data_IF_785926513504
#
_entry.id   IF_785926513504
#
_cell.length_a   1.000
_cell.length_b   1.000
_cell.length_c   1.000
_cell.angle_alpha   90.00
_cell.angle_beta   90.00
_cell.angle_gamma   90.00
#
_symmetry.space_group_name_H-M   'P 1'
#
loop_
_entity.id
_entity.type
_entity.pdbx_description
1 polymer ?
#
# COMPACT_ATOMS: atom_id res chain seq x y z
N UNK A 1 -3.51 18.54 -22.00
CA UNK A 1 -4.22 17.31 -22.73
C UNK A 1 -3.68 15.80 -22.17
N UNK A 2 -2.84 15.21 -22.80
CA UNK A 2 -1.88 13.87 -22.46
C UNK A 2 -1.30 14.33 -21.30
N UNK A 3 -0.11 15.37 -21.00
CA UNK A 3 0.61 15.39 -19.55
C UNK A 3 0.06 15.70 -18.08
N UNK A 4 -1.66 15.91 -18.26
CA UNK A 4 -2.06 15.53 -17.06
C UNK A 4 -2.11 14.05 -17.16
N UNK A 5 -2.81 13.46 -17.92
CA UNK A 5 -3.39 11.49 -18.37
C UNK A 5 -1.87 10.77 -17.60
N UNK A 6 -0.68 11.59 -18.10
CA UNK A 6 0.19 10.87 -17.64
C UNK A 6 1.06 11.54 -16.47
N UNK A 7 0.72 12.44 -16.20
CA UNK A 7 1.32 13.33 -14.40
C UNK A 7 0.35 11.93 -13.46
N UNK A 8 -0.79 11.95 -13.69
CA UNK A 8 -1.55 11.24 -13.06
C UNK A 8 -1.30 9.68 -12.98
N UNK A 9 -1.11 9.01 -13.97
CA UNK A 9 -0.56 7.62 -14.33
C UNK A 9 1.16 8.05 -13.69
N UNK A 10 1.60 8.44 -13.24
CA UNK A 10 3.34 8.71 -13.24
C UNK A 10 2.87 8.51 -11.29
N UNK A 11 1.41 9.47 -11.12
CA UNK A 11 1.49 9.59 -9.26
C UNK A 11 0.69 8.36 -8.91
N UNK A 12 -0.25 7.45 -9.87
CA UNK A 12 -0.35 6.40 -9.55
C UNK A 12 0.61 5.04 -9.52
N UNK A 13 1.47 5.45 -10.55
CA UNK A 13 2.86 4.20 -10.07
C UNK A 13 3.45 4.23 -9.06
N UNK A 14 3.49 5.63 -8.60
CA UNK A 14 4.41 6.01 -7.28
C UNK A 14 3.43 5.62 -5.89
N UNK A 15 2.34 5.95 -6.03
CA UNK A 15 1.03 5.16 -5.02
C UNK A 15 0.90 3.47 -4.98
N UNK A 16 1.06 3.04 -6.07
CA UNK A 16 1.50 1.69 -6.40
C UNK A 16 3.28 1.06 -5.68
N UNK A 17 3.90 1.62 -6.20
CA UNK A 17 5.10 1.44 -5.77
C UNK A 17 5.43 1.46 -4.44
N UNK A 18 4.94 2.45 -3.74
CA UNK A 18 4.38 2.77 -1.93
C UNK A 18 3.51 2.00 -1.55
N UNK A 19 2.24 1.40 -2.06
CA UNK A 19 1.02 0.20 -1.56
C UNK A 19 2.13 -1.25 -1.52
N UNK A 20 3.03 -1.21 -2.72
CA UNK A 20 3.81 -2.75 -2.37
C UNK A 20 5.06 -2.54 -1.38
N UNK A 21 5.57 -1.38 -1.66
CA UNK A 21 6.75 -1.28 -0.08
C UNK A 21 6.19 -1.58 1.15
N UNK A 22 5.19 -0.33 1.30
CA UNK A 22 4.54 -0.42 2.55
C UNK A 22 3.98 -1.75 3.16
N UNK A 23 3.23 -2.39 2.16
CA UNK A 23 2.57 -3.86 3.07
C UNK A 23 3.27 -4.25 3.18
N UNK A 24 5.01 -4.49 2.70
CA UNK A 24 5.96 -5.41 3.00
C UNK A 24 6.54 -5.25 4.59
N UNK A 25 6.77 -3.73 4.87
CA UNK A 25 6.89 -3.20 5.95
C UNK A 25 5.96 -3.07 7.11
N UNK A 26 4.32 -2.92 6.69
CA UNK A 26 3.23 -3.03 7.62
C UNK A 26 3.01 -4.32 7.88
N UNK A 27 3.11 -5.04 6.78
CA UNK A 27 2.68 -6.33 7.69
C UNK A 27 4.02 -7.23 8.32
N UNK A 28 4.71 -6.67 7.74
CA UNK A 28 6.60 -7.19 8.84
C UNK A 28 6.07 -7.00 10.57
N UNK A 29 5.79 -5.71 10.31
CA UNK A 29 5.23 -5.36 11.63
C UNK A 29 4.01 -6.37 12.51
N UNK A 30 3.53 -6.32 11.72
CA UNK A 30 2.36 -6.92 12.39
C UNK A 30 2.45 -8.48 12.64
N UNK A 31 3.44 -9.55 11.72
CA UNK A 31 3.77 -10.46 11.74
C UNK A 31 5.04 -10.86 13.08
N UNK A 32 5.83 -9.85 13.40
CA UNK A 32 6.73 -9.57 14.11
C UNK A 32 5.71 -9.84 15.62
N UNK A 33 4.57 -8.69 15.79
CA UNK A 33 3.90 -8.59 16.86
C UNK A 33 3.34 -9.88 17.28
N UNK A 34 2.53 -10.55 16.20
CA UNK A 34 1.63 -12.04 16.34
C UNK A 34 2.19 -12.87 16.64
N UNK A 35 3.69 -13.16 16.09
CA UNK A 35 4.44 -14.39 16.85
C UNK A 35 4.90 -14.11 17.89
N UNK A 36 5.36 -13.10 18.19
CA UNK A 36 5.96 -12.68 19.61
C UNK A 36 4.62 -12.95 20.61
N UNK A 37 3.67 -12.88 20.24
CA UNK A 37 2.63 -13.00 21.18
C UNK A 37 2.74 -14.60 21.20
N UNK A 38 2.53 -15.43 19.72
CA UNK A 38 2.35 -16.68 19.55
C UNK A 38 3.30 -17.40 20.39
N UNK A 39 4.62 -17.14 20.71
CA UNK A 39 5.57 -17.77 21.40
C UNK A 39 6.57 -18.33 20.46
N UNK A 40 6.40 -18.18 19.22
CA UNK A 40 6.81 -18.58 18.10
C UNK A 40 8.60 -18.33 17.69
N UNK A 41 8.95 -17.94 18.68
CA UNK A 41 9.75 -15.99 18.96
C UNK A 41 11.18 -16.26 18.16
N UNK A 42 12.15 -17.45 18.37
CA UNK A 42 13.63 -16.68 18.07
C UNK A 42 14.04 -16.28 16.80
N UNK A 43 13.80 -17.55 15.73
CA UNK A 43 14.51 -17.43 14.51
C UNK A 43 13.59 -16.42 13.45
N UNK A 44 12.25 -16.37 13.60
CA UNK A 44 11.53 -15.47 12.73
C UNK A 44 11.34 -14.32 12.81
N UNK A 45 11.84 -13.33 14.37
CA UNK A 45 11.94 -12.31 14.71
C UNK A 45 12.95 -11.70 14.42
N UNK A 46 14.50 -12.30 14.44
CA UNK A 46 15.86 -12.12 13.71
C UNK A 46 15.84 -11.60 12.18
N UNK A 47 14.46 -12.66 11.30
CA UNK A 47 14.85 -12.60 10.01
C UNK A 47 13.89 -10.81 9.56
N UNK A 48 12.67 -10.85 10.43
CA UNK A 48 12.00 -9.49 10.14
C UNK A 48 13.00 -8.43 10.64
N UNK A 49 13.66 -8.12 11.65
CA UNK A 49 14.11 -7.02 12.44
C UNK A 49 15.24 -6.34 11.38
N UNK A 50 16.24 -7.54 10.69
CA UNK A 50 17.24 -7.15 9.71
C UNK A 50 16.52 -6.50 8.54
N UNK A 51 15.56 -6.66 8.28
CA UNK A 51 14.86 -5.63 6.87
C UNK A 51 14.06 -4.49 7.31
N UNK A 52 14.03 -4.00 8.71
CA UNK A 52 13.03 -3.17 9.18
C UNK A 52 13.20 -1.86 9.00
N UNK A 53 14.19 -1.30 8.80
CA UNK A 53 15.16 0.06 8.38
C UNK A 53 15.23 0.46 7.64
N UNK A 54 15.74 -0.21 6.47
CA UNK A 54 15.73 0.42 5.28
C UNK A 54 14.30 0.56 4.09
N UNK A 55 13.60 -0.69 4.31
CA UNK A 55 12.49 -0.44 3.55
C UNK A 55 11.61 0.83 4.05
N UNK A 56 11.64 1.33 5.16
CA UNK A 56 10.77 2.15 6.06
C UNK A 56 11.66 3.28 5.61
N UNK A 57 12.43 3.77 5.27
CA UNK A 57 12.83 4.96 4.98
C UNK A 57 12.22 5.30 3.22
N UNK A 58 12.54 3.74 2.41
CA UNK A 58 11.98 3.93 0.49
C UNK A 58 10.43 4.35 1.05
N UNK A 59 9.61 3.58 2.07
CA UNK A 59 8.15 3.75 1.74
C UNK A 59 7.80 5.34 1.95
N UNK A 60 8.37 6.04 2.64
CA UNK A 60 8.38 7.33 2.80
C UNK A 60 8.51 8.34 1.82
N UNK A 61 9.27 8.05 1.14
CA UNK A 61 9.84 8.72 0.13
C UNK A 61 9.17 8.34 -1.50
N UNK A 62 8.34 7.05 -1.06
CA UNK A 62 7.60 6.99 -2.12
C UNK A 62 5.97 7.93 -2.37
N UNK A 63 5.68 7.85 -1.20
CA UNK A 63 4.97 8.53 -0.34
C UNK A 63 4.18 10.38 -0.08
N UNK A 64 6.03 10.48 0.15
CA UNK A 64 5.64 12.37 0.44
C UNK A 64 6.32 12.32 -1.63
N UNK A 65 6.74 11.60 -2.45
CA UNK A 65 6.92 11.44 -3.90
C UNK A 65 5.40 11.96 -3.96
N UNK A 66 4.47 11.15 -3.91
CA UNK A 66 2.87 11.26 -4.40
C UNK A 66 2.36 12.33 -3.98
N UNK A 67 2.51 12.59 -2.30
CA UNK A 67 1.83 13.98 -2.29
C UNK A 67 2.48 15.23 -2.67
N UNK A 68 3.80 15.54 -3.01
CA UNK A 68 4.38 17.06 -3.42
C UNK A 68 3.76 17.08 -4.48
N UNK A 69 3.55 15.58 -5.42
CA UNK A 69 3.15 15.45 -7.03
C UNK A 69 1.81 16.02 -6.77
N UNK A 70 1.31 15.14 -6.55
CA UNK A 70 -0.13 15.32 -6.65
C UNK A 70 -0.69 16.78 -6.60
N UNK A 71 -0.18 17.23 -5.11
CA UNK A 71 -0.35 18.85 -4.78
C UNK A 71 0.00 19.89 -6.70
N UNK A 72 1.35 19.31 -6.74
CA UNK A 72 2.18 19.99 -7.61
C UNK A 72 1.49 19.87 -9.01
N UNK A 73 0.94 19.08 -9.54
CA UNK A 73 0.10 18.99 -10.81
C UNK A 73 -1.42 19.39 -10.62
N UNK A 74 -1.94 19.02 -9.35
CA UNK A 74 -3.43 19.20 -9.28
C UNK A 74 -3.90 20.41 -7.93
N UNK A 75 -3.30 21.99 -8.02
CA UNK A 75 -3.34 22.45 -6.84
C UNK A 75 -4.78 22.53 -6.13
N UNK A 76 -5.99 22.10 -7.23
CA UNK A 76 -7.38 22.10 -6.02
C UNK A 76 -7.29 20.98 -5.76
N UNK A 77 -6.73 19.80 -5.63
CA UNK A 77 -6.63 19.00 -4.34
C UNK A 77 -5.94 19.20 -3.01
N UNK A 78 -5.34 19.80 -3.16
CA UNK A 78 -4.89 20.79 -1.72
C UNK A 78 -5.78 21.25 -0.80
N UNK A 79 -6.74 22.02 -2.07
CA UNK A 79 -7.68 22.79 -1.11
C UNK A 79 -8.85 21.55 -0.71
N UNK A 80 -9.46 21.05 -1.75
CA UNK A 80 -10.54 20.15 -1.68
C UNK A 80 -10.26 19.02 -0.16
N UNK A 81 -8.96 17.99 -0.78
CA UNK A 81 -8.71 16.93 0.17
C UNK A 81 -7.62 17.36 1.48
N UNK A 82 -6.99 18.77 1.52
CA UNK A 82 -6.36 19.13 2.81
C UNK A 82 -7.32 20.15 3.48
N UNK A 83 -8.47 20.43 3.23
CA UNK A 83 -9.59 20.58 4.36
C UNK A 83 -10.38 19.63 4.58
N UNK A 84 -10.30 18.61 4.14
CA UNK A 84 -11.48 17.52 4.19
C UNK A 84 -10.41 16.32 4.72
N UNK A 85 -9.23 16.29 4.84
CA UNK A 85 -8.36 15.13 5.42
C UNK A 85 -7.55 15.96 6.39
N UNK A 86 -7.95 16.56 7.08
CA UNK A 86 -7.43 16.53 8.41
C UNK A 86 -7.29 16.14 9.73
N UNK A 87 -8.53 15.46 10.15
CA UNK A 87 -8.45 14.58 10.98
C UNK A 87 -7.24 12.93 10.16
N UNK A 88 -8.25 12.45 9.30
CA UNK A 88 -7.19 11.40 8.92
C UNK A 88 -5.91 11.72 9.00
N UNK A 89 -5.34 12.38 8.07
CA UNK A 89 -3.80 12.55 7.89
C UNK A 89 -3.35 12.71 8.90
N UNK A 90 -4.00 13.63 10.21
CA UNK A 90 -2.96 13.70 11.33
C UNK A 90 -2.90 12.51 12.35
N UNK A 91 -3.83 12.17 12.20
CA UNK A 91 -3.30 10.51 12.91
C UNK A 91 -2.90 9.56 11.93
N UNK A 92 -2.52 9.43 10.75
CA UNK A 92 -1.65 9.16 10.21
C UNK A 92 -0.16 9.26 10.06
N UNK A 93 -0.04 10.73 10.58
CA UNK A 93 1.16 11.33 10.53
C UNK A 93 1.78 10.84 12.22
N UNK A 94 0.88 11.15 12.88
CA UNK A 94 0.91 10.43 14.51
C UNK A 94 1.49 8.68 14.45
N UNK A 95 0.96 7.99 13.94
CA UNK A 95 1.13 6.78 13.42
C UNK A 95 2.64 6.06 13.02
N UNK A 96 2.65 7.36 11.68
CA UNK A 96 3.81 6.99 11.03
C UNK A 96 5.61 7.24 12.19
N UNK A 97 5.06 8.76 12.82
CA UNK A 97 6.12 9.23 13.91
C UNK A 97 6.60 8.08 15.19
N UNK A 98 5.31 7.49 15.63
CA UNK A 98 5.33 6.55 16.45
C UNK A 98 6.12 5.11 15.91
N UNK A 99 6.14 5.05 14.79
CA UNK A 99 6.60 3.90 14.08
C UNK A 99 7.94 4.12 13.83
N UNK A 100 8.46 5.62 13.12
CA UNK A 100 9.89 6.17 13.04
C UNK A 100 10.30 5.80 14.47
N UNK A 101 10.06 6.26 15.32
CA UNK A 101 10.30 6.55 17.00
C UNK A 101 10.94 4.95 17.28
N UNK A 102 10.12 3.82 16.86
CA UNK A 102 10.31 2.86 17.32
C UNK A 102 11.66 2.03 16.46
N UNK A 103 11.25 2.59 15.36
CA UNK A 103 12.95 2.17 14.35
C UNK A 103 14.30 2.57 15.28
N UNK A 104 14.14 4.13 15.59
CA UNK A 104 14.83 4.96 16.58
C UNK A 104 15.51 4.15 17.50
N UNK A 105 14.90 4.04 18.34
CA UNK A 105 14.88 3.13 19.88
C UNK A 105 15.03 1.78 19.63
N UNK A 106 14.43 1.00 18.96
CA UNK A 106 14.74 -0.38 18.64
C UNK A 106 16.44 -0.91 18.60
N UNK A 107 17.06 0.14 17.38
CA UNK A 107 18.41 0.33 16.90
C UNK A 107 19.39 0.40 18.24
N UNK A 108 18.83 1.35 18.80
CA UNK A 108 19.77 2.04 19.75
C UNK A 108 20.35 1.83 21.15
N UNK A 109 18.64 1.11 22.15
CA UNK A 109 19.27 0.87 23.23
C UNK A 109 17.68 0.49 23.46
N UNK A 110 16.81 0.80 23.58
CA UNK A 110 15.74 -0.16 24.48
C UNK A 110 15.50 -1.44 24.04
N UNK A 111 15.14 -1.38 25.81
CA UNK A 111 15.27 -3.39 26.29
C UNK A 111 13.67 -4.22 25.30
N UNK A 112 13.78 -4.75 24.52
CA UNK A 112 12.70 -5.65 23.72
C UNK A 112 11.28 -5.39 24.54
N UNK A 113 10.62 -3.99 24.53
CA UNK A 113 9.22 -3.98 25.25
C UNK A 113 7.94 -4.25 24.77
N UNK A 114 7.27 -5.18 25.16
CA UNK A 114 5.88 -5.55 25.00
C UNK A 114 4.71 -4.63 24.28
N UNK A 115 5.23 -3.29 24.97
CA UNK A 115 4.48 -2.19 24.37
C UNK A 115 5.05 -1.81 23.22
N UNK A 116 6.39 -1.86 22.62
CA UNK A 116 7.07 -1.00 21.70
C UNK A 116 6.69 -2.08 20.44
N UNK A 117 6.56 -3.28 20.86
CA UNK A 117 5.95 -4.19 19.79
C UNK A 117 4.34 -4.35 19.33
N UNK A 118 3.54 -3.92 20.20
CA UNK A 118 2.46 -3.79 20.13
C UNK A 118 1.70 -2.69 19.04
N UNK A 119 2.88 -1.35 19.78
CA UNK A 119 2.63 -0.26 19.04
C UNK A 119 2.71 -0.36 17.40
N UNK A 120 4.17 -0.98 17.05
CA UNK A 120 4.90 -1.47 15.99
C UNK A 120 3.91 -2.29 15.00
N UNK A 121 3.05 -3.16 15.89
CA UNK A 121 1.92 -4.51 15.11
C UNK A 121 0.47 -3.19 14.97
N UNK A 122 0.15 -2.21 15.73
CA UNK A 122 -0.59 -1.77 15.54
C UNK A 122 -0.86 -0.35 14.40
N UNK A 123 0.58 0.51 14.62
CA UNK A 123 0.70 0.91 13.27
C UNK A 123 0.81 0.28 12.26
N UNK A 124 0.97 -0.75 12.17
CA UNK A 124 1.37 -1.59 10.86
C UNK A 124 -0.45 -1.54 10.30
N UNK A 125 -1.27 -1.65 10.84
CA UNK A 125 -2.68 -2.10 10.49
C UNK A 125 -3.15 -0.61 10.30
N UNK A 126 -3.40 0.30 11.12
CA UNK A 126 -3.67 1.68 11.50
C UNK A 126 -3.91 2.46 10.55
N UNK A 127 -2.14 2.65 9.79
CA UNK A 127 -1.87 3.65 8.67
C UNK A 127 -2.30 3.14 7.68
N UNK A 128 -2.42 2.15 7.48
CA UNK A 128 -2.62 1.53 6.05
C UNK A 128 -4.64 2.40 6.00
N UNK A 129 -5.21 1.49 6.95
CA UNK A 129 -6.63 1.59 7.30
C UNK A 129 -7.08 3.65 7.11
N UNK A 130 -6.33 4.19 7.74
CA UNK A 130 -6.19 6.16 7.54
C UNK A 130 -6.24 6.25 6.75
N UNK A 131 -5.00 5.70 5.79
CA UNK A 131 -4.90 6.29 4.33
C UNK A 131 -6.48 6.12 3.27
N UNK A 132 -6.70 4.97 3.95
CA UNK A 132 -7.35 4.36 2.45
C UNK A 132 -8.79 5.11 2.62
N UNK A 133 -9.29 6.23 4.06
CA UNK A 133 -10.21 7.07 4.30
C UNK A 133 -10.09 7.97 2.74
N UNK A 134 -8.70 8.43 2.71
CA UNK A 134 -8.49 9.65 1.32
C UNK A 134 -8.89 8.89 0.19
N UNK A 135 -8.48 7.95 -0.02
CA UNK A 135 -9.14 7.12 -1.33
C UNK A 135 -10.53 6.37 -1.09
N UNK A 136 -11.37 6.69 0.12
CA UNK A 136 -13.00 6.44 0.17
C UNK A 136 -13.26 7.71 -0.03
N UNK A 137 -12.44 8.82 0.55
CA UNK A 137 -13.32 10.03 0.04
C UNK A 137 -13.35 10.82 -1.54
N UNK A 138 -12.29 10.16 -2.04
CA UNK A 138 -11.83 10.66 -4.03
C UNK A 138 -13.63 10.00 -4.49
N UNK A 139 -14.02 8.96 -4.21
CA UNK A 139 -14.88 8.48 -4.38
C UNK A 139 -16.57 9.38 -4.34
N UNK A 140 -16.61 10.90 -3.40
CA UNK A 140 -17.74 11.40 -3.63
C UNK A 140 -18.59 10.98 -2.46
N UNK A 141 -19.66 11.81 -2.40
CA UNK A 141 -20.18 11.06 -1.47
C UNK A 141 -20.35 11.37 0.05
N UNK A 142 -18.95 12.15 0.24
CA UNK A 142 -18.74 12.34 1.68
C UNK A 142 -18.19 13.84 1.97
N UNK A 143 -18.76 14.48 1.60
CA UNK A 143 -17.97 15.97 0.90
C UNK A 143 -19.12 16.76 0.85
N UNK A 144 -19.18 17.75 2.13
CA UNK A 144 -20.69 18.50 1.12
C UNK A 144 -19.82 20.06 1.22
N UNK A 145 -20.04 20.36 0.11
CA UNK A 145 -19.53 21.87 -0.11
C UNK A 145 -20.46 22.70 -0.64
N UNK A 146 -20.60 23.63 1.26
CA UNK A 146 -22.19 24.47 1.24
C UNK A 146 -20.91 26.08 1.63
N UNK A 147 -21.40 26.81 0.66
CA UNK A 147 -20.92 28.21 1.34
C UNK A 147 -19.64 28.46 1.25
N UNK A 148 -18.52 27.91 0.36
CA UNK A 148 -17.20 27.58 0.18
C UNK A 148 -16.42 27.23 1.18
N UNK A 149 -17.32 26.42 2.24
CA UNK A 149 -16.25 25.70 3.09
C UNK A 149 -16.79 24.28 2.64
N UNK A 150 -15.37 23.68 2.75
CA UNK A 150 -15.67 21.75 2.16
C UNK A 150 -15.65 20.70 3.70
N UNK A 151 -16.70 20.99 4.20
CA UNK A 151 -16.99 19.66 5.62
C UNK A 151 -17.26 18.32 4.96
N UNK A 152 -16.34 17.47 5.87
CA UNK A 152 -16.68 16.08 5.78
C UNK A 152 -17.41 14.92 6.44
N UNK A 153 -18.54 14.78 5.97
CA UNK A 153 -19.48 13.70 6.38
C UNK A 153 -18.91 12.78 7.23
N UNK A 154 -18.73 13.13 8.51
CA UNK A 154 -18.20 11.86 9.49
C UNK A 154 -19.03 10.58 9.41
N UNK A 155 -20.12 11.29 9.56
CA UNK A 155 -21.50 10.18 9.90
C UNK A 155 -21.89 9.19 8.81
N UNK A 156 -21.74 9.93 7.80
CA UNK A 156 -22.07 8.70 6.23
C UNK A 156 -20.69 8.26 6.35
N UNK A 157 -19.20 8.94 6.35
CA UNK A 157 -18.62 7.65 6.36
C UNK A 157 -17.85 6.89 7.21
N UNK A 158 -18.85 6.58 8.08
CA UNK A 158 -18.44 5.58 9.25
C UNK A 158 -19.48 5.09 9.05
N UNK A 159 -20.87 4.91 8.65
CA UNK A 159 -21.91 4.42 8.07
C UNK A 159 -21.42 3.67 6.67
N UNK A 160 -20.87 3.93 6.19
CA UNK A 160 -21.27 3.60 4.72
C UNK A 160 -20.37 2.09 4.62
N UNK A 161 -20.36 0.97 3.61
CA UNK A 161 -20.55 -0.27 4.11
C UNK A 161 -19.01 -0.26 2.54
N UNK A 162 -19.30 0.63 1.72
CA UNK A 162 -17.84 1.20 1.13
C UNK A 162 -16.39 1.15 1.67
N UNK A 163 -16.98 2.33 2.27
CA UNK A 163 -15.57 3.10 3.38
C UNK A 163 -15.02 2.08 3.83
N UNK A 164 -15.77 0.79 4.79
CA UNK A 164 -15.27 -0.44 5.50
C UNK A 164 -14.78 -1.46 4.85
N UNK A 165 -15.31 -1.32 3.71
CA UNK A 165 -15.06 -2.27 2.16
C UNK A 165 -13.32 -2.23 1.91
N UNK A 166 -13.02 -0.73 2.16
CA UNK A 166 -12.05 -0.53 1.40
C UNK A 166 -11.04 -0.66 2.37
N UNK A 167 -11.06 -0.14 3.66
CA UNK A 167 -10.12 -0.25 4.60
C UNK A 167 -10.09 -2.00 5.20
N UNK A 168 -11.09 -2.80 5.14
CA UNK A 168 -10.82 -4.13 5.04
C UNK A 168 -10.22 -4.64 4.05
N UNK A 169 -9.92 -4.16 2.97
CA UNK A 169 -9.49 -4.73 1.47
C UNK A 169 -7.97 -4.54 1.67
N UNK A 170 -7.42 -3.09 2.20
CA UNK A 170 -6.75 -2.50 2.63
C UNK A 170 -5.52 -3.44 3.19
N UNK A 171 -6.01 -3.89 4.52
CA UNK A 171 -5.78 -4.48 6.08
C UNK A 171 -5.25 -5.91 5.25
N UNK A 172 -5.91 -6.39 4.73
CA UNK A 172 -5.94 -8.18 4.18
C UNK A 172 -4.91 -8.24 2.88
N UNK A 173 -4.95 -7.32 2.11
CA UNK A 173 -4.03 -6.89 0.97
C UNK A 173 -2.84 -6.77 1.56
N UNK A 174 -2.23 -6.15 2.74
CA UNK A 174 -1.26 -5.67 3.41
C UNK A 174 -0.65 -7.15 3.90
N UNK A 175 -1.43 -7.47 4.59
CA UNK A 175 -1.28 -9.02 5.31
C UNK A 175 -0.91 -10.28 4.40
N UNK A 176 -1.43 -10.30 3.34
CA UNK A 176 -1.62 -11.14 1.82
C UNK A 176 -0.33 -11.03 1.04
N UNK A 177 0.46 -9.62 0.80
CA UNK A 177 1.33 -8.88 0.17
C UNK A 177 2.75 -9.44 0.79
N UNK A 178 2.38 -8.87 2.30
CA UNK A 178 3.50 -9.08 3.20
C UNK A 178 4.10 -10.64 3.27
N UNK A 179 2.89 -11.28 3.46
CA UNK A 179 3.28 -12.69 3.66
C UNK A 179 3.49 -13.54 2.51
N UNK A 180 3.28 -13.61 1.48
CA UNK A 180 3.98 -13.74 0.17
C UNK A 180 5.47 -13.39 -0.38
N UNK A 181 5.92 -12.04 0.02
CA UNK A 181 7.03 -11.53 0.40
C UNK A 181 7.80 -12.53 1.16
N UNK A 182 7.34 -12.46 2.63
CA UNK A 182 8.21 -13.41 3.65
C UNK A 182 8.41 -14.62 3.32
N UNK A 183 7.14 -15.49 2.50
CA UNK A 183 7.46 -16.35 2.18
C UNK A 183 8.72 -16.95 1.14
N UNK A 184 8.38 -15.95 -0.01
CA UNK A 184 9.74 -15.97 -0.75
C UNK A 184 11.04 -15.79 -0.66
N UNK A 185 10.76 -14.94 0.63
CA UNK A 185 12.31 -14.61 1.28
C UNK A 185 12.73 -15.63 2.83
N UNK A 186 11.71 -16.06 3.08
CA UNK A 186 12.21 -17.10 4.35
C UNK A 186 12.58 -18.70 3.39
N UNK A 187 12.14 -19.17 2.15
CA UNK A 187 12.70 -19.85 1.47
C UNK A 187 13.75 -19.84 0.46
N UNK A 188 14.56 -18.90 0.51
CA UNK A 188 15.61 -18.28 -0.10
C UNK A 188 16.76 -18.48 1.26
N UNK A 189 16.43 -17.91 2.14
CA UNK A 189 17.21 -17.83 3.14
C UNK A 189 17.75 -19.27 3.50
N UNK A 190 16.72 -19.99 3.24
CA UNK A 190 16.46 -21.91 3.70
C UNK A 190 16.12 -21.87 5.14
N UNK A 191 15.27 -21.22 5.55
CA UNK A 191 14.55 -21.39 7.01
C UNK A 191 13.00 -21.73 6.88
N UNK A 192 13.07 -22.95 6.95
CA UNK A 192 11.76 -24.10 6.50
C UNK A 192 10.75 -23.66 7.69
N UNK A 193 11.35 -23.16 8.76
CA UNK A 193 10.33 -23.48 9.92
C UNK A 193 8.97 -21.59 9.29
N UNK A 194 10.06 -20.76 9.23
CA UNK A 194 9.83 -18.92 8.78
C UNK A 194 8.63 -19.54 7.48
N UNK A 195 9.41 -20.47 6.58
CA UNK A 195 9.10 -20.66 5.36
C UNK A 195 7.26 -21.80 5.19
N UNK A 196 7.36 -22.00 5.92
CA UNK A 196 6.30 -23.46 6.37
C UNK A 196 4.57 -22.35 6.98
N UNK A 197 5.46 -21.58 7.81
CA UNK A 197 4.56 -20.47 8.90
C UNK A 197 4.05 -18.82 7.87
N UNK A 198 4.42 -19.08 6.82
CA UNK A 198 4.77 -17.42 6.07
C UNK A 198 3.62 -18.40 4.64
N UNK A 199 3.87 -19.60 3.91
CA UNK A 199 3.04 -19.89 3.26
C UNK A 199 1.78 -20.83 3.89
N UNK A 200 1.65 -20.84 4.72
CA UNK A 200 0.13 -20.76 5.41
C UNK A 200 -0.65 -19.67 5.90
N UNK A 201 0.23 -18.51 5.48
CA UNK A 201 -0.49 -17.51 6.16
C UNK A 201 -0.66 -16.80 4.36
N UNK A 202 -0.31 -17.08 3.80
CA UNK A 202 -0.15 -16.36 2.55
C UNK A 202 -1.65 -17.29 1.83
N UNK A 203 -1.91 -18.90 2.20
CA UNK A 203 -2.74 -19.49 1.34
C UNK A 203 -3.73 -18.98 2.56
N UNK A 204 -3.76 -18.83 3.80
CA UNK A 204 -4.82 -17.84 4.80
C UNK A 204 -5.70 -16.93 4.44
N UNK A 205 -4.54 -15.74 3.63
CA UNK A 205 -4.78 -14.68 3.86
C UNK A 205 -5.84 -14.58 2.05
N UNK A 206 -5.22 -15.44 1.70
CA UNK A 206 -5.95 -15.66 -0.03
C UNK A 206 -7.58 -15.70 -0.33
N UNK A 207 -8.01 -16.12 0.75
CA UNK A 207 -9.33 -16.27 0.69
C UNK A 207 -9.80 -14.96 1.36
N UNK A 208 -9.79 -14.61 2.32
CA UNK A 208 -9.95 -13.25 2.68
C UNK A 208 -10.11 -11.86 1.62
N UNK A 209 -8.85 -12.20 1.33
CA UNK A 209 -8.32 -11.01 -0.22
C UNK A 209 -9.24 -10.92 -1.37
N UNK A 210 -9.68 -12.47 -1.48
CA UNK A 210 -10.91 -12.53 -2.61
C UNK A 210 -12.29 -11.72 -2.48
N UNK A 211 -12.68 -12.23 -1.11
CA UNK A 211 -13.62 -12.02 -0.49
C UNK A 211 -13.61 -10.44 -0.29
N UNK A 212 -13.40 -9.66 0.27
CA UNK A 212 -13.04 -8.93 0.69
C UNK A 212 -12.68 -7.53 -0.95
N UNK A 213 -12.17 -8.44 -1.90
CA UNK A 213 -12.35 -7.06 -2.86
C UNK A 213 -13.92 -8.16 -4.00
N UNK A 214 -14.72 -8.78 -3.55
CA UNK A 214 -16.40 -8.93 -3.61
C UNK A 214 -16.56 -7.77 -2.69
N UNK A 215 -16.54 -7.28 -1.15
CA UNK A 215 -17.06 -6.53 -0.49
C UNK A 215 -16.99 -5.19 -1.41
N UNK A 216 -15.73 -4.51 -1.97
CA UNK A 216 -15.47 -3.52 -2.58
C UNK A 216 -16.28 -3.25 -3.88
N UNK A 217 -16.53 -4.42 -4.66
CA UNK A 217 -17.47 -4.51 -5.77
C UNK A 217 -19.02 -4.28 -5.46
N UNK A 218 -19.44 -4.48 -4.54
CA UNK A 218 -20.75 -4.82 -3.98
C UNK A 218 -21.11 -3.32 -3.78
N UNK A 219 -19.99 -2.69 -2.84
CA UNK A 219 -19.76 -1.03 -2.03
C UNK A 219 -20.49 -0.11 -3.23
N UNK A 220 -19.18 -0.01 -4.35
CA UNK A 220 -19.26 0.97 -5.66
C UNK A 220 -20.07 0.29 -5.90
N UNK A 221 -21.07 -0.88 -5.96
CA UNK A 221 -22.38 -0.33 -7.05
C UNK A 221 -23.71 0.08 -6.30
N UNK A 222 -23.33 -0.23 -5.18
CA UNK A 222 -24.50 0.81 -3.90
C UNK A 222 -24.06 2.16 -3.92
N UNK A 223 -23.01 2.26 -3.84
CA UNK A 223 -22.53 3.68 -3.62
C UNK A 223 -22.46 4.72 -5.25
N UNK A 224 -21.47 4.45 -6.25
CA UNK A 224 -21.38 5.20 -7.34
C UNK A 224 -21.71 4.06 -8.38
N UNK A 225 -23.25 4.24 -8.77
CA UNK A 225 -23.17 3.29 -10.24
C UNK A 225 -22.60 3.77 -11.36
N UNK A 226 -22.15 4.92 -11.43
CA UNK A 226 -21.43 5.03 -12.91
C UNK A 226 -19.68 4.44 -12.74
N UNK A 227 -19.33 4.72 -11.67
CA UNK A 227 -17.93 4.07 -11.01
C UNK A 227 -18.11 2.63 -11.46
N UNK A 228 -19.21 1.84 -11.24
CA UNK A 228 -19.01 0.51 -11.46
C UNK A 228 -19.50 0.01 -12.68
N UNK A 229 -19.95 1.30 -13.52
CA UNK A 229 -20.39 0.76 -14.68
C UNK A 229 -18.87 1.17 -15.43
N UNK A 230 -18.05 2.10 -15.75
CA UNK A 230 -16.74 1.86 -16.04
C UNK A 230 -15.85 0.71 -15.52
N UNK A 231 -15.83 0.25 -14.15
CA UNK A 231 -15.33 -0.76 -13.88
C UNK A 231 -15.46 -2.06 -14.57
N UNK A 232 -16.79 -1.69 -15.04
CA UNK A 232 -17.42 -3.19 -15.96
C UNK A 232 -16.69 -3.21 -17.42
N UNK A 233 -16.82 -1.91 -17.91
CA UNK A 233 -16.11 -1.86 -19.31
C UNK A 233 -14.24 -2.07 -19.20
N UNK A 234 -13.93 -2.14 -18.10
CA UNK A 234 -12.76 -2.55 -17.97
C UNK A 234 -12.82 -3.95 -17.70
N UNK A 235 -13.49 -4.62 -17.26
CA UNK A 235 -13.05 -5.94 -16.46
C UNK A 235 -12.46 -6.91 -16.70
N UNK A 236 -11.67 -6.66 -18.05
CA UNK A 236 -10.51 -7.80 -18.64
C UNK A 236 -9.16 -7.30 -17.33
N UNK A 237 -8.85 -6.57 -16.96
CA UNK A 237 -8.22 -6.10 -15.85
C UNK A 237 -8.31 -6.71 -14.42
N UNK A 238 -9.40 -6.39 -13.84
CA UNK A 238 -10.09 -7.48 -12.60
C UNK A 238 -9.96 -9.19 -13.44
N UNK A 239 -10.24 -10.03 -14.77
CA UNK A 239 -10.10 -10.85 -14.99
C UNK A 239 -8.64 -11.45 -14.58
N UNK A 240 -7.60 -10.41 -15.21
CA UNK A 240 -6.37 -10.52 -15.15
C UNK A 240 -5.91 -10.53 -13.53
N UNK A 241 -6.18 -9.56 -12.85
CA UNK A 241 -5.83 -9.88 -11.55
C UNK A 241 -6.12 -11.19 -11.24
N UNK A 242 -7.59 -11.39 -10.98
CA UNK A 242 -8.12 -12.75 -10.79
C UNK A 242 -7.26 -13.82 -11.29
N UNK A 243 -6.38 -13.88 -12.04
CA UNK A 243 -5.77 -15.14 -13.08
C UNK A 243 -4.46 -15.22 -12.19
N UNK A 244 -3.93 -13.83 -11.79
CA UNK A 244 -2.58 -13.88 -11.49
C UNK A 244 -2.92 -14.53 -9.97
N UNK A 245 -3.96 -14.01 -9.33
CA UNK A 245 -3.86 -14.31 -7.62
C UNK A 245 -4.18 -16.17 -7.83
N UNK A 246 -4.71 -16.13 -8.77
CA UNK A 246 -5.06 -18.13 -8.41
C UNK A 246 -3.51 -18.72 -8.79
N UNK A 247 -2.82 -18.20 -9.98
CA UNK A 247 -1.67 -19.06 -10.04
C UNK A 247 -0.44 -18.30 -8.64
N UNK A 248 -0.86 -17.21 -8.13
CA UNK A 248 0.10 -17.18 -6.74
C UNK A 248 -0.15 -18.26 -6.02
N UNK A 249 -1.47 -18.71 -5.76
CA UNK A 249 -1.91 -19.10 -4.49
C UNK A 249 -1.25 -20.80 -5.40
N UNK A 250 -1.75 -21.07 -6.60
CA UNK A 250 -1.42 -22.35 -7.45
C UNK A 250 0.25 -22.58 -6.48
N UNK A 251 1.33 -21.99 -7.54
CA UNK A 251 2.53 -22.14 -6.78
C UNK A 251 2.54 -22.16 -5.37
N UNK A 252 2.14 -21.04 -4.82
CA UNK A 252 2.12 -21.27 -3.10
C UNK A 252 1.83 -22.62 -2.47
N UNK A 253 0.77 -22.98 -3.07
CA UNK A 253 0.11 -24.48 -2.83
C UNK A 253 1.33 -25.61 -3.25
N UNK A 254 1.85 -26.07 -4.59
CA UNK A 254 2.99 -26.53 -4.87
C UNK A 254 4.23 -25.92 -4.17
N UNK A 255 4.41 -24.95 -3.45
CA UNK A 255 5.77 -24.63 -2.93
C UNK A 255 7.12 -24.81 -3.94
N UNK A 256 6.80 -24.52 -4.93
CA UNK A 256 7.82 -24.49 -6.29
C UNK A 256 7.48 -22.57 -6.90
N UNK A 257 8.79 -22.17 -7.34
CA UNK A 257 9.32 -21.00 -7.81
C UNK A 257 8.50 -19.68 -7.22
N UNK A 258 8.80 -19.65 -5.90
CA UNK A 258 8.05 -18.92 -4.83
C UNK A 258 8.54 -17.24 -5.42
N UNK A 259 9.70 -16.82 -6.33
CA UNK A 259 10.41 -15.62 -6.82
C UNK A 259 9.07 -15.21 -7.83
N UNK A 260 8.53 -16.43 -9.08
CA UNK A 260 7.83 -16.13 -9.63
C UNK A 260 6.08 -16.01 -9.05
N UNK A 261 5.89 -16.68 -7.94
CA UNK A 261 4.58 -16.62 -7.05
C UNK A 261 4.66 -14.80 -6.91
N UNK A 262 5.57 -14.42 -6.32
CA UNK A 262 6.04 -12.78 -5.48
C UNK A 262 5.84 -11.66 -6.90
N UNK A 263 6.37 -12.28 -8.02
CA UNK A 263 6.03 -11.22 -9.64
C UNK A 263 4.60 -11.41 -9.95
N UNK A 264 3.76 -12.47 -9.68
CA UNK A 264 2.51 -12.95 -10.15
C UNK A 264 1.51 -12.03 -9.03
N UNK A 265 1.72 -11.68 -7.89
CA UNK A 265 1.14 -10.87 -6.41
C UNK A 265 1.48 -9.33 -6.89
N UNK A 266 2.46 -9.04 -7.42
CA UNK A 266 3.08 -7.42 -7.93
C UNK A 266 1.94 -7.67 -9.09
N UNK A 267 1.97 -8.42 -10.58
CA UNK A 267 0.96 -8.30 -11.59
C UNK A 267 -0.45 -8.04 -10.99
N UNK A 268 -0.51 -8.96 -10.57
CA UNK A 268 -2.45 -9.34 -9.68
C UNK A 268 -2.76 -7.83 -9.26
N UNK A 269 -1.88 -7.21 -7.93
CA UNK A 269 -2.08 -6.03 -7.62
C UNK A 269 -2.23 -4.88 -8.32
N UNK A 270 -1.17 -4.73 -9.79
CA UNK A 270 -0.82 -3.88 -10.75
C UNK A 270 -2.04 -4.12 -11.53
N UNK A 271 -2.69 -5.02 -12.11
CA UNK A 271 -4.14 -4.82 -12.73
C UNK A 271 -4.76 -4.80 -11.84
N UNK A 272 -5.28 -4.92 -10.45
CA UNK A 272 -6.41 -4.59 -9.90
C UNK A 272 -6.28 -3.21 -9.64
N UNK A 273 -4.92 -2.27 -9.05
CA UNK A 273 -4.77 -1.34 -9.02
C UNK A 273 -5.20 -0.32 -10.11
N UNK A 274 -4.37 -0.41 -10.97
CA UNK A 274 -4.20 -0.07 -12.46
C UNK A 274 -6.08 0.19 -12.69
N UNK A 275 -6.50 -0.85 -13.02
CA UNK A 275 -7.52 -1.18 -13.14
C UNK A 275 -8.80 0.15 -12.72
N UNK A 276 -8.71 0.14 -11.06
CA UNK A 276 -9.11 0.81 -10.55
C UNK A 276 -9.52 1.92 -10.33
N UNK A 277 -8.12 2.54 -10.83
CA UNK A 277 -7.36 3.73 -11.34
C UNK A 277 -7.98 4.39 -12.65
N UNK A 278 -7.87 3.59 -13.48
CA UNK A 278 -8.52 3.63 -14.82
C UNK A 278 -9.74 3.67 -14.98
N UNK A 279 -10.51 3.50 -14.04
CA UNK A 279 -12.42 3.49 -13.92
C UNK A 279 -12.71 4.98 -13.24
N UNK A 280 -12.01 5.55 -12.40
CA UNK A 280 -11.48 6.65 -11.72
C UNK A 280 -12.06 7.33 -12.42
N UNK A 281 -10.61 7.64 -13.34
CA UNK A 281 -10.99 8.51 -14.27
C UNK A 281 -11.94 9.20 -15.21
N UNK A 282 -11.91 10.59 -15.26
CA UNK A 282 -11.42 11.59 -15.45
C UNK A 282 -11.36 12.54 -13.89
N UNK A 283 -12.04 11.55 -12.70
CA UNK A 283 -12.16 12.20 -12.00
C UNK A 283 -11.42 12.19 -10.96
N UNK A 284 -11.15 13.61 -9.95
CA UNK A 284 -10.07 12.90 -8.69
C UNK A 284 -10.90 13.12 -7.60
N UNK A 285 -11.99 14.19 -7.33
CA UNK A 285 -13.41 13.82 -6.54
C UNK A 285 -14.51 13.91 -7.06
N UNK A 286 -15.49 12.53 -7.05
CA UNK A 286 -16.49 13.03 -8.19
C UNK A 286 -16.90 13.97 -7.46
N UNK A 287 -17.97 14.70 -8.66
CA UNK A 287 -18.71 15.59 -8.51
C UNK A 287 -18.11 17.32 -8.53
N UNK A 288 -16.84 16.96 -8.00
CA UNK A 288 -16.13 18.07 -7.46
C UNK A 288 -14.73 18.66 -8.05
N UNK A 289 -13.64 17.80 -8.73
CA UNK A 289 -12.38 17.68 -9.07
C UNK A 289 -12.46 16.71 -10.20
N UNK A 290 -12.00 17.20 -12.17
CA UNK A 290 -11.36 16.64 -12.61
C UNK A 290 -10.24 17.06 -12.50
N UNK A 291 -9.50 15.81 -13.21
CA UNK A 291 -8.10 16.10 -13.93
C UNK A 291 -7.71 17.30 -14.45
N UNK A 292 -8.95 18.22 -15.51
CA UNK A 292 -8.38 19.56 -16.27
C UNK A 292 -8.81 20.25 -15.04
N UNK A 293 -9.66 20.46 -14.31
CA UNK A 293 -9.81 21.52 -13.16
C UNK A 293 -8.49 21.57 -12.45
N UNK A 294 -8.10 23.11 -12.60
CA UNK A 294 -7.09 23.61 -11.97
C UNK A 294 -5.69 23.20 -12.42
N UNK A 295 -5.34 22.10 -13.66
CA UNK A 295 -4.04 22.14 -13.56
C UNK A 295 -3.12 22.90 -14.19
N UNK A 296 -1.55 22.65 -13.93
CA UNK A 296 -0.85 23.79 -13.68
C UNK A 296 -0.06 23.99 -15.11
N UNK A 297 0.56 25.15 -15.28
CA UNK A 297 0.92 26.12 -16.29
C UNK A 297 2.00 24.53 -17.03
N UNK A 298 2.00 24.29 -18.32
CA UNK A 298 2.68 23.16 -18.95
C UNK A 298 4.43 23.30 -18.94
N UNK A 299 5.16 24.12 -18.70
CA UNK A 299 6.31 24.42 -17.94
C UNK A 299 6.50 23.85 -16.85
N UNK A 300 5.62 23.80 -15.82
CA UNK A 300 5.30 22.97 -14.50
C UNK A 300 5.39 21.88 -14.67
N UNK A 301 4.60 21.32 -15.44
CA UNK A 301 4.01 19.68 -15.27
C UNK A 301 5.04 19.31 -16.08
N UNK A 302 5.97 19.43 -16.98
CA UNK A 302 7.35 19.18 -17.31
C UNK A 302 8.04 18.75 -16.30
N UNK A 303 8.59 19.81 -15.56
CA UNK A 303 9.69 20.16 -14.43
C UNK A 303 9.36 18.82 -13.67
N UNK A 304 8.07 18.77 -13.17
CA UNK A 304 7.64 18.14 -12.72
C UNK A 304 7.91 15.88 -12.96
N UNK A 305 7.36 16.17 -14.01
CA UNK A 305 7.07 14.39 -14.79
C UNK A 305 9.30 14.39 -14.96
N UNK A 306 9.42 15.38 -15.43
CA UNK A 306 10.86 15.31 -15.18
C UNK A 306 11.73 14.49 -13.79
N UNK A 307 11.04 15.62 -13.04
CA UNK A 307 11.88 15.44 -11.27
C UNK A 307 11.18 13.72 -10.98
N UNK A 308 9.88 13.50 -11.41
CA UNK A 308 9.74 11.87 -11.34
C UNK A 308 10.33 10.81 -11.73
N UNK A 309 10.67 11.18 -12.85
CA UNK A 309 11.26 10.23 -13.65
C UNK A 309 12.64 9.99 -13.36
N UNK A 310 13.49 11.32 -12.59
CA UNK A 310 14.60 11.56 -11.78
C UNK A 310 14.70 10.74 -10.52
N UNK A 311 12.88 10.74 -9.82
CA UNK A 311 12.94 10.14 -8.66
C UNK A 311 12.69 8.82 -8.94
N UNK A 312 12.39 8.29 -9.82
CA UNK A 312 11.85 6.53 -10.13
C UNK A 312 13.40 6.11 -10.80
N UNK A 313 14.55 6.66 -11.39
CA UNK A 313 15.75 6.53 -11.79
C UNK A 313 16.87 6.38 -10.60
N UNK A 314 15.89 6.80 -9.39
CA UNK A 314 16.93 7.00 -8.06
C UNK A 314 16.41 5.47 -7.26
N UNK A 315 15.03 5.52 -7.17
CA UNK A 315 14.28 4.58 -6.14
C UNK A 315 14.14 2.84 -6.93
N UNK A 316 13.83 2.92 -8.43
CA UNK A 316 14.46 1.46 -8.76
C UNK A 316 15.69 1.14 -8.36
N UNK A 317 16.95 1.95 -8.96
CA UNK A 317 17.96 1.28 -8.57
C UNK A 317 18.30 0.86 -7.35
N UNK A 318 18.17 1.79 -5.96
CA UNK A 318 18.06 1.80 -4.95
C UNK A 318 17.25 0.81 -4.10
N UNK A 319 16.15 0.47 -4.71
CA UNK A 319 15.16 -0.85 -4.20
C UNK A 319 16.00 -2.35 -5.01
N UNK A 320 16.56 -2.63 -6.39
CA UNK A 320 17.13 -3.01 -6.77
C UNK A 320 18.56 -3.58 -5.95
N UNK A 321 19.14 -2.85 -5.44
CA UNK A 321 20.83 -2.31 -5.03
C UNK A 321 20.24 -2.74 -3.40
N UNK A 322 19.44 -2.70 -2.58
CA UNK A 322 19.29 -3.05 -1.73
C UNK A 322 18.63 -4.62 -1.48
N UNK A 323 18.01 -5.24 -2.32
CA UNK A 323 17.51 -6.08 -2.82
C UNK A 323 18.62 -7.01 -2.90
N UNK A 324 19.73 -6.65 -4.12
CA UNK A 324 21.04 -7.57 -3.87
C UNK A 324 22.08 -7.36 -3.01
N UNK A 325 22.46 -6.36 -2.52
CA UNK A 325 23.23 -6.22 -1.01
C UNK A 325 22.44 -6.73 0.05
N UNK A 326 21.40 -6.44 0.14
CA UNK A 326 21.22 -7.12 1.64
C UNK A 326 20.20 -8.35 1.20
N UNK A 327 19.70 -8.17 0.70
CA UNK A 327 18.36 -9.47 0.08
C UNK A 327 18.96 -10.91 -0.64
N UNK A 328 20.56 -10.69 -1.60
CA UNK A 328 20.90 -11.83 -2.58
C UNK A 328 21.92 -12.45 -1.91
N UNK A 329 22.89 -11.67 -0.67
CA UNK A 329 23.89 -12.25 -0.26
C UNK A 329 23.76 -12.85 0.99
N UNK A 330 23.94 -14.02 0.50
CA UNK A 330 23.81 -15.69 1.48
C UNK A 330 24.54 -15.57 2.87
N UNK A 331 25.62 -14.70 2.53
CA UNK A 331 26.83 -14.28 3.59
C UNK A 331 26.10 -13.49 5.21
N UNK A 332 25.17 -12.73 4.42
CA UNK A 332 24.21 -11.87 5.28
C UNK A 332 23.12 -12.44 5.86
N UNK A 333 22.44 -13.06 4.76
CA UNK A 333 21.37 -14.07 5.14
C UNK A 333 21.24 -14.52 6.78
N UNK A 334 22.86 -15.62 6.27
CA UNK A 334 23.20 -16.57 7.42
C UNK A 334 23.40 -16.16 8.32
N UNK A 335 23.62 -14.74 8.53
CA UNK A 335 24.10 -14.20 9.90
C UNK A 335 25.90 -14.09 9.97
N UNK A 336 26.58 -14.68 9.12
CA UNK A 336 27.78 -14.66 8.84
C UNK A 336 28.36 -13.48 9.07
N UNK A 337 28.09 -12.56 8.42
CA UNK A 337 28.45 -11.13 8.70
C UNK A 337 27.42 -9.87 9.46
N UNK A 338 28.36 -9.57 10.55
CA UNK A 338 27.49 -8.65 11.05
C UNK A 338 27.26 -7.52 10.68
#
# INVERSE_FOLDING_TARGET
MNLEILGMGVLWLFLYGYMIVSSIDFGAGFFHFFNKISRKDHQVNSLIQRYLSPVWEVTNVFFVFFFVGIVGFFPSTAYYFGTALLVPVSISIVLIAIRGSYYAFNTYGAKDSPVYSFLYGATGLLIPASLTIALTISEGGYVNVSNGQVRLLYGELFSSLYAWSVVILAIISVLFISSAFLQYYAHKAGDNTSYRLFRRYTLFWSLPTILASGLVFIGIRQHNPEHFSSMLNIWWMFGLSFLFFSLVVYLSYRGKRLGTAFVFVMLQYFSAWFGYGASHLPWLLYDELTIYDGFVNQTMAWSLITAFIAGFLLLIPSLYLLMRLFLFDAAYIRGERK
#
